data_IF_604911769550
#
_entry.id   IF_604911769550
#
_cell.length_a   1.000
_cell.length_b   1.000
_cell.length_c   1.000
_cell.angle_alpha   90.00
_cell.angle_beta   90.00
_cell.angle_gamma   90.00
#
_symmetry.space_group_name_H-M   'P 1'
#
loop_
_entity.id
_entity.type
_entity.pdbx_description
1 polymer ?
#
# COMPACT_ATOMS: atom_id res chain seq x y z
N UNK A 1 5.73 3.31 -21.91
CA UNK A 1 5.36 2.92 -20.28
C UNK A 1 4.68 1.48 -20.26
N UNK A 2 5.54 1.04 -18.88
CA UNK A 2 5.07 -0.18 -18.47
C UNK A 2 3.61 -0.43 -18.70
N UNK A 3 2.93 -1.68 -18.91
CA UNK A 3 1.67 -1.60 -18.53
C UNK A 3 1.22 -2.23 -17.10
N UNK A 4 0.58 -2.37 -16.80
CA UNK A 4 0.03 -3.37 -15.56
C UNK A 4 0.22 -4.64 -15.42
N UNK A 5 -0.35 -5.21 -16.90
CA UNK A 5 -0.66 -6.59 -17.20
C UNK A 5 0.79 -7.11 -17.40
N UNK A 6 1.59 -6.44 -18.53
CA UNK A 6 3.30 -6.75 -18.53
C UNK A 6 3.50 -6.59 -17.16
N UNK A 7 3.70 -5.90 -16.07
CA UNK A 7 4.23 -5.84 -14.64
C UNK A 7 3.99 -7.43 -13.68
N UNK A 8 2.56 -7.48 -13.84
CA UNK A 8 1.59 -8.41 -13.15
C UNK A 8 2.26 -10.46 -13.81
N UNK A 9 2.57 -10.19 -15.05
CA UNK A 9 3.14 -11.32 -15.97
C UNK A 9 4.19 -11.30 -15.44
N UNK A 10 5.86 -10.45 -15.05
CA UNK A 10 6.61 -10.56 -14.85
C UNK A 10 7.08 -10.68 -13.30
N UNK A 11 5.78 -10.04 -12.53
CA UNK A 11 5.79 -10.91 -11.03
C UNK A 11 5.29 -12.14 -10.68
N UNK A 12 4.62 -12.59 -11.46
CA UNK A 12 4.29 -14.43 -11.36
C UNK A 12 5.19 -14.98 -12.35
N UNK A 13 5.74 -14.31 -12.83
CA UNK A 13 7.60 -15.41 -13.33
C UNK A 13 8.99 -15.02 -12.09
N UNK A 14 8.84 -13.73 -11.42
CA UNK A 14 9.99 -13.92 -10.52
C UNK A 14 10.60 -12.76 -11.10
N UNK A 15 10.36 -12.73 -12.11
CA UNK A 15 11.35 -11.45 -13.15
C UNK A 15 10.93 -9.99 -13.09
N UNK A 16 10.10 -9.46 -12.32
CA UNK A 16 10.23 -7.82 -11.98
C UNK A 16 11.10 -7.70 -10.98
N UNK A 17 11.42 -6.12 -11.37
CA UNK A 17 12.92 -5.56 -10.59
C UNK A 17 11.48 -4.35 -9.55
N UNK A 18 12.11 -5.17 -8.35
CA UNK A 18 11.14 -4.79 -7.23
C UNK A 18 12.69 -4.11 -6.28
N UNK A 19 12.29 -2.32 -5.99
CA UNK A 19 12.83 -1.73 -5.20
C UNK A 19 11.99 -0.95 -4.23
N UNK A 20 12.81 -0.73 -3.15
CA UNK A 20 12.40 0.27 -1.79
C UNK A 20 12.20 1.85 -2.26
N UNK A 21 11.53 2.61 -1.93
CA UNK A 21 11.64 3.99 -2.03
C UNK A 21 13.01 4.64 -1.78
N UNK A 22 13.60 4.14 -0.90
CA UNK A 22 14.91 4.41 -0.85
C UNK A 22 16.19 4.02 -1.45
N UNK A 23 15.89 3.30 -1.78
CA UNK A 23 16.72 2.44 -3.23
C UNK A 23 16.85 3.13 -4.70
N UNK A 24 15.36 3.87 -4.82
CA UNK A 24 15.15 4.19 -5.84
C UNK A 24 15.50 5.72 -6.32
N UNK A 25 15.99 6.44 -5.00
CA UNK A 25 16.77 7.49 -4.76
C UNK A 25 17.78 7.29 -5.65
N UNK A 26 19.14 6.61 -5.00
CA UNK A 26 19.92 6.22 -5.44
C UNK A 26 19.89 5.64 -6.92
N UNK A 27 18.71 4.80 -7.87
CA UNK A 27 19.12 4.38 -8.88
C UNK A 27 18.66 5.58 -9.54
N UNK A 28 17.88 6.70 -9.03
CA UNK A 28 17.35 7.69 -10.34
C UNK A 28 18.92 9.05 -9.89
N UNK A 29 19.41 8.96 -9.21
CA UNK A 29 20.77 9.77 -8.82
C UNK A 29 22.10 9.04 -9.94
N UNK A 30 22.21 7.88 -10.44
CA UNK A 30 22.91 7.13 -10.85
C UNK A 30 22.37 7.00 -12.49
N UNK A 31 21.63 6.76 -12.06
CA UNK A 31 21.10 6.87 -14.13
C UNK A 31 20.10 7.72 -14.71
N UNK A 32 19.47 8.53 -13.95
CA UNK A 32 18.77 9.48 -14.38
C UNK A 32 17.15 8.99 -14.40
N UNK A 33 15.91 9.47 -14.15
CA UNK A 33 14.70 9.48 -13.98
C UNK A 33 14.18 8.32 -15.30
N UNK A 34 14.68 8.77 -16.32
CA UNK A 34 14.11 7.93 -17.68
C UNK A 34 14.70 6.50 -17.77
N UNK A 35 15.97 6.34 -17.34
CA UNK A 35 16.20 4.92 -17.48
C UNK A 35 15.93 3.95 -16.44
N UNK A 36 15.84 5.00 -15.14
CA UNK A 36 15.33 4.55 -13.98
C UNK A 36 14.20 3.68 -13.88
N UNK A 37 13.25 4.64 -14.58
CA UNK A 37 11.64 4.38 -14.56
C UNK A 37 11.49 3.08 -16.10
N UNK A 38 12.56 2.94 -16.59
CA UNK A 38 12.54 2.05 -17.41
C UNK A 38 13.65 0.52 -16.87
N UNK A 39 14.00 0.22 -16.00
CA UNK A 39 14.73 -0.62 -15.32
C UNK A 39 13.71 -1.14 -14.33
N UNK A 40 13.05 -0.04 -13.05
CA UNK A 40 12.24 -0.95 -12.18
C UNK A 40 11.33 -0.87 -12.87
N UNK A 41 10.31 -2.10 -12.24
CA UNK A 41 9.07 -2.49 -12.45
C UNK A 41 8.14 -2.34 -11.26
N UNK A 42 8.66 -2.46 -9.82
CA UNK A 42 7.89 -1.81 -8.77
C UNK A 42 8.62 -1.33 -7.88
N UNK A 43 8.12 -0.28 -6.99
CA UNK A 43 8.70 0.72 -6.26
C UNK A 43 7.83 0.35 -5.04
N UNK A 44 8.35 0.04 -3.89
CA UNK A 44 7.56 -0.25 -2.35
C UNK A 44 8.10 0.56 -1.15
N UNK A 45 6.76 1.23 -0.66
CA UNK A 45 7.39 2.06 0.24
C UNK A 45 6.56 1.21 1.80
N UNK A 46 6.87 2.05 3.02
CA UNK A 46 6.54 1.31 4.13
C UNK A 46 5.91 2.93 4.67
N UNK A 47 4.99 2.85 5.05
CA UNK A 47 3.98 4.01 5.69
C UNK A 47 3.79 3.73 7.29
N UNK A 48 4.09 4.60 7.93
CA UNK A 48 3.49 4.12 9.68
C UNK A 48 2.52 5.48 9.86
N UNK A 49 1.67 5.92 9.08
CA UNK A 49 0.57 6.82 8.82
C UNK A 49 -0.31 6.14 8.21
N UNK A 50 -1.53 6.69 9.47
CA UNK A 50 -3.24 7.01 8.40
C UNK A 50 -3.09 7.48 6.88
N UNK A 51 -3.17 6.44 5.77
CA UNK A 51 -3.28 7.13 4.14
C UNK A 51 -4.04 8.07 4.10
N UNK A 52 -4.33 8.95 3.00
CA UNK A 52 -5.10 9.99 2.73
C UNK A 52 -6.62 9.43 2.47
N UNK A 53 -6.62 8.24 2.55
CA UNK A 53 -7.64 7.57 2.16
C UNK A 53 -8.46 6.40 2.95
N UNK A 54 -7.93 6.46 4.08
CA UNK A 54 -8.41 5.04 4.82
C UNK A 54 -9.07 5.44 6.23
N UNK A 55 -9.46 6.34 6.00
CA UNK A 55 -11.04 7.71 7.08
C UNK A 55 -12.24 6.47 6.98
N UNK A 56 -12.44 5.75 7.91
CA UNK A 56 -13.88 4.78 7.77
C UNK A 56 -14.79 5.95 8.96
N UNK A 57 -15.85 5.75 8.64
CA UNK A 57 -16.71 6.09 9.98
C UNK A 57 -18.19 5.62 9.68
N UNK A 58 -18.03 5.25 10.79
CA UNK A 58 -19.20 4.35 11.46
C UNK A 58 -20.53 4.62 11.64
N UNK A 59 -21.57 4.24 11.43
CA UNK A 59 -23.12 4.45 12.17
C UNK A 59 -23.62 3.15 12.67
N UNK A 60 -23.42 3.23 13.67
CA UNK A 60 -23.65 1.75 14.74
C UNK A 60 -25.43 2.08 15.27
N UNK A 61 -25.75 2.97 14.89
CA UNK A 61 -27.65 2.99 15.13
C UNK A 61 -27.06 3.63 16.82
N UNK A 62 -28.66 3.74 17.46
CA UNK A 62 -28.81 3.89 18.82
C UNK A 62 -29.94 3.30 18.73
N UNK A 63 -29.16 1.73 19.74
CA UNK A 63 -29.44 0.60 20.37
C UNK A 63 -30.06 1.37 21.94
N UNK A 64 -31.14 0.16 22.49
CA UNK A 64 -31.35 -0.03 23.22
C UNK A 64 -31.65 -1.54 23.89
N UNK A 65 -30.80 -1.78 25.03
CA UNK A 65 -29.95 -1.26 25.33
C UNK A 65 -28.64 -0.42 25.20
N UNK A 66 -27.93 0.86 25.41
CA UNK A 66 -27.21 1.46 24.79
C UNK A 66 -25.76 0.50 24.61
N UNK A 67 -24.55 0.26 23.58
CA UNK A 67 -24.15 0.00 23.12
C UNK A 67 -22.59 0.81 23.42
N UNK A 68 -21.66 0.21 24.12
CA UNK A 68 -19.97 1.04 24.08
C UNK A 68 -19.17 0.34 24.06
N UNK A 69 -18.53 1.22 22.41
CA UNK A 69 -17.55 0.01 21.85
C UNK A 69 -16.17 1.11 22.56
N UNK A 70 -15.28 -0.06 22.42
CA UNK A 70 -13.97 0.38 23.58
C UNK A 70 -13.82 0.25 24.93
N UNK A 71 -15.14 -0.53 25.27
CA UNK A 71 -15.17 -1.13 26.84
C UNK A 71 -14.56 -2.58 26.87
N UNK A 72 -14.31 -3.34 26.12
CA UNK A 72 -13.66 -4.27 25.92
C UNK A 72 -12.78 -4.77 24.17
N UNK A 73 -12.61 -5.83 23.72
CA UNK A 73 -12.58 -6.00 22.39
C UNK A 73 -13.39 -5.67 21.27
N UNK A 74 -12.96 -5.02 20.04
CA UNK A 74 -13.69 -4.35 19.45
C UNK A 74 -13.38 -5.23 17.92
N UNK A 75 -14.07 -5.99 16.83
CA UNK A 75 -13.67 -5.97 15.39
C UNK A 75 -14.05 -5.75 14.49
N UNK A 76 -13.53 -5.25 13.46
CA UNK A 76 -13.98 -5.47 12.07
C UNK A 76 -13.38 -5.99 11.09
N UNK A 77 -14.69 -6.86 10.68
CA UNK A 77 -14.33 -7.75 9.52
C UNK A 77 -12.82 -8.62 10.35
N UNK A 78 -13.11 -9.02 11.41
CA UNK A 78 -11.96 -10.05 12.08
C UNK A 78 -10.72 -9.25 12.30
N UNK A 79 -10.85 -8.06 12.27
CA UNK A 79 -9.52 -6.95 12.61
C UNK A 79 -9.32 -6.36 13.85
N UNK A 80 -9.01 -6.36 14.53
CA UNK A 80 -8.57 -5.52 15.68
C UNK A 80 -7.85 -3.87 15.66
#
# INVERSE_FOLDING_TARGET
>A
MKSIEEINEKIRKGEAVVVTAEEMIDIVREKGVKKAAKEVDVVTTGTFGIMCSSGIYFNIGHTKPKIKLGGGEVYLNDVQ
#
